data_IF_312521342243
#
_entry.id   IF_312521342243
#
_cell.length_a   1.000
_cell.length_b   1.000
_cell.length_c   1.000
_cell.angle_alpha   90.00
_cell.angle_beta   90.00
_cell.angle_gamma   90.00
#
_symmetry.space_group_name_H-M   'P 1'
#
loop_
_entity.id
_entity.type
_entity.pdbx_description
1 polymer ?
#
# COMPACT_ATOMS: atom_id res chain seq x y z
N UNK A 1 -5.60 -47.65 -2.62
CA UNK A 1 -5.80 -46.14 -2.43
C UNK A 1 -4.36 -45.51 -1.62
N UNK A 2 -3.62 -45.19 -2.85
CA UNK A 2 -2.70 -44.26 -2.12
C UNK A 2 -3.04 -42.46 -1.91
N UNK A 3 -3.23 -42.31 -0.52
CA UNK A 3 -3.04 -41.33 -0.12
C UNK A 3 -2.00 -40.28 -0.71
N UNK A 4 -1.83 -39.71 -1.72
CA UNK A 4 -0.67 -38.43 -2.16
C UNK A 4 -0.34 -37.69 -0.38
N UNK A 5 0.34 -38.45 0.51
CA UNK A 5 1.05 -37.66 1.46
C UNK A 5 1.65 -36.15 1.43
N UNK A 6 2.33 -36.32 0.22
CA UNK A 6 3.07 -35.12 -0.19
C UNK A 6 2.87 -33.76 -0.83
N UNK A 7 1.37 -33.43 -0.56
CA UNK A 7 0.99 -32.54 -1.40
C UNK A 7 0.80 -31.05 0.02
N UNK A 8 0.60 -31.46 0.92
CA UNK A 8 0.94 -30.47 1.78
C UNK A 8 -0.83 -29.63 2.35
N UNK A 9 -0.54 -28.54 3.29
CA UNK A 9 -2.74 -28.18 3.09
C UNK A 9 -2.30 -27.44 2.05
N UNK A 10 -4.25 -27.51 1.51
CA UNK A 10 -4.18 -26.59 0.60
C UNK A 10 -4.48 -25.32 0.53
N UNK A 11 -3.40 -24.59 0.72
CA UNK A 11 -4.05 -23.13 0.97
C UNK A 11 -4.66 -22.00 -0.06
N UNK A 12 -5.42 -20.86 0.66
CA UNK A 12 -6.05 -20.00 -0.56
C UNK A 12 -5.41 -19.82 -1.81
N UNK A 13 -6.29 -19.76 -2.61
CA UNK A 13 -5.42 -19.00 -3.97
C UNK A 13 -4.59 -17.83 -3.92
N UNK A 14 -5.49 -16.53 -2.80
CA UNK A 14 -5.22 -15.32 -2.60
C UNK A 14 -4.19 -15.50 -1.91
N UNK A 15 -4.11 -16.17 -1.27
CA UNK A 15 -2.46 -16.02 0.14
C UNK A 15 -1.07 -16.61 -0.61
N UNK A 16 -1.26 -17.53 -1.84
CA UNK A 16 -0.25 -17.53 -2.59
C UNK A 16 0.79 -16.57 -2.84
N UNK A 17 0.80 -15.63 -3.63
CA UNK A 17 1.46 -14.54 -4.61
C UNK A 17 2.48 -14.21 -3.30
N UNK A 18 2.33 -13.57 -2.13
CA UNK A 18 3.23 -13.40 -1.11
C UNK A 18 3.88 -14.21 -0.51
N UNK A 19 3.46 -15.59 -0.26
CA UNK A 19 4.29 -16.68 0.02
C UNK A 19 5.06 -16.99 -0.40
N UNK A 20 4.86 -17.27 -2.15
CA UNK A 20 6.01 -17.30 -3.01
C UNK A 20 6.99 -16.46 -3.07
N UNK A 21 6.77 -15.23 -3.18
CA UNK A 21 7.67 -13.80 -3.02
C UNK A 21 8.15 -14.05 -2.23
N UNK A 22 8.08 -14.33 -0.71
CA UNK A 22 8.71 -14.47 0.42
C UNK A 22 9.56 -15.72 0.44
N UNK A 23 9.01 -17.08 0.44
CA UNK A 23 9.91 -17.90 0.04
C UNK A 23 11.73 -17.73 -0.95
N UNK A 24 11.09 -17.28 -1.98
CA UNK A 24 11.79 -16.80 -3.27
C UNK A 24 13.15 -15.57 -2.92
N UNK A 25 12.74 -14.39 -2.24
CA UNK A 25 13.32 -13.61 -1.49
C UNK A 25 14.40 -14.24 -0.29
N UNK A 26 13.94 -15.07 0.20
CA UNK A 26 14.40 -15.11 1.54
C UNK A 26 15.65 -16.55 1.15
N UNK A 27 15.43 -17.29 -0.20
CA UNK A 27 16.53 -17.93 -0.83
C UNK A 27 17.48 -16.81 -1.57
N UNK A 28 17.32 -15.67 -1.91
CA UNK A 28 17.95 -15.10 -2.54
C UNK A 28 18.63 -14.22 -1.50
N UNK A 29 18.17 -14.20 -0.61
CA UNK A 29 19.37 -13.49 0.31
C UNK A 29 19.80 -13.81 1.58
N UNK A 30 19.65 -15.73 1.74
CA UNK A 30 20.63 -16.63 1.88
C UNK A 30 22.12 -16.90 1.00
N UNK A 31 21.90 -17.04 0.03
CA UNK A 31 22.26 -17.20 -1.23
C UNK A 31 23.18 -16.31 -1.06
N UNK A 32 22.52 -15.08 -1.01
CA UNK A 32 23.46 -13.73 -1.28
C UNK A 32 24.33 -13.28 0.15
N UNK A 33 24.00 -13.96 1.27
CA UNK A 33 24.54 -13.80 2.01
C UNK A 33 24.30 -12.63 3.29
N UNK A 34 22.66 -12.07 2.72
CA UNK A 34 22.37 -10.91 3.15
C UNK A 34 21.81 -11.24 4.50
N UNK A 35 21.42 -10.90 5.83
CA UNK A 35 21.03 -10.62 6.69
C UNK A 35 19.50 -10.57 6.93
N UNK A 36 18.73 -11.27 7.40
CA UNK A 36 17.13 -11.31 7.66
C UNK A 36 16.67 -10.14 7.80
N UNK A 37 16.03 -8.69 7.00
CA UNK A 37 15.72 -7.62 7.52
C UNK A 37 14.59 -7.43 8.64
N UNK A 38 15.21 -6.68 9.96
CA UNK A 38 14.19 -6.52 10.81
C UNK A 38 13.08 -5.21 10.70
N UNK A 39 13.24 -4.37 9.77
CA UNK A 39 12.15 -3.18 9.42
C UNK A 39 12.44 -3.51 7.77
N UNK A 40 11.27 -2.59 7.34
CA UNK A 40 10.80 -2.17 5.81
C UNK A 40 10.32 -1.09 5.94
N UNK A 41 10.87 -0.39 4.83
CA UNK A 41 10.89 1.11 4.27
C UNK A 41 9.71 0.67 2.54
N UNK A 42 8.73 1.49 2.71
CA UNK A 42 8.46 1.66 1.22
C UNK A 42 8.15 2.84 1.05
N UNK A 43 8.96 3.42 0.05
CA UNK A 43 10.06 4.49 -0.16
C UNK A 43 8.77 4.87 -1.50
N UNK A 44 7.69 6.00 -0.86
CA UNK A 44 7.28 7.07 -1.83
C UNK A 44 8.10 8.24 -2.35
N UNK A 45 7.32 8.84 -2.89
CA UNK A 45 8.00 10.20 -2.79
C UNK A 45 8.56 10.89 -1.95
N UNK A 46 10.30 11.40 -2.82
CA UNK A 46 10.76 12.05 -1.41
C UNK A 46 12.31 10.81 -1.12
N UNK A 47 11.74 9.30 -1.13
CA UNK A 47 12.93 8.42 -0.56
C UNK A 47 13.42 7.71 -1.08
N UNK A 48 12.72 7.79 -2.83
CA UNK A 48 13.52 6.75 -3.88
C UNK A 48 14.89 6.80 -3.95
N UNK A 49 16.02 7.75 -2.95
CA UNK A 49 17.06 8.08 -2.90
C UNK A 49 17.72 7.60 -1.56
N UNK A 50 16.58 6.46 -1.02
CA UNK A 50 17.08 5.98 0.54
C UNK A 50 18.08 4.67 0.56
N UNK A 51 17.69 3.95 -0.73
CA UNK A 51 18.18 2.82 -0.82
C UNK A 51 19.42 2.77 -0.96
N UNK A 52 20.07 4.01 -1.50
CA UNK A 52 21.87 4.51 -2.29
C UNK A 52 22.60 4.78 -1.20
N UNK A 53 21.74 4.72 0.32
CA UNK A 53 22.38 5.13 1.79
C UNK A 53 22.51 4.04 2.68
N UNK A 54 21.98 2.75 1.54
CA UNK A 54 22.11 1.11 2.20
C UNK A 54 23.75 1.08 2.41
N UNK A 55 24.36 0.80 3.74
CA UNK A 55 25.89 0.42 3.53
C UNK A 55 26.04 -1.17 3.73
N UNK A 56 27.07 -1.44 3.76
CA UNK A 56 27.83 -3.07 3.56
C UNK A 56 27.36 -3.92 2.02
N UNK A 57 27.26 -5.13 2.63
CA UNK A 57 26.44 -5.91 1.48
C UNK A 57 25.35 -5.51 0.66
N UNK A 58 25.05 -5.69 -0.44
CA UNK A 58 23.56 -4.96 -0.53
C UNK A 58 23.16 -5.98 -1.71
N UNK A 59 22.08 -6.12 -1.84
CA UNK A 59 21.13 -7.08 -2.81
C UNK A 59 19.80 -6.18 -3.53
N UNK A 60 19.96 -6.23 -4.73
CA UNK A 60 18.70 -5.70 -5.20
C UNK A 60 17.93 -6.44 -6.31
N UNK A 61 16.49 -6.69 -6.02
CA UNK A 61 16.01 -7.41 -7.11
C UNK A 61 14.44 -6.77 -7.67
N UNK A 62 14.90 -6.80 -9.21
CA UNK A 62 13.25 -6.89 -9.73
C UNK A 62 12.14 -6.95 -9.37
N UNK A 63 10.82 -6.31 -9.16
CA UNK A 63 9.75 -6.97 -9.15
C UNK A 63 9.75 -7.43 -10.08
N UNK A 64 10.38 -7.80 -11.58
CA UNK A 64 9.82 -8.70 -12.98
C UNK A 64 10.52 -9.98 -12.10
N UNK A 65 11.23 -10.07 -11.37
CA UNK A 65 12.04 -11.30 -11.00
C UNK A 65 10.94 -12.15 -9.93
N UNK A 66 10.44 -11.26 -9.36
CA UNK A 66 9.61 -12.13 -8.03
C UNK A 66 8.23 -12.21 -8.22
N UNK A 67 8.22 -13.97 -8.22
CA UNK A 67 7.21 -14.53 -8.28
C UNK A 67 5.90 -14.08 -7.72
N UNK A 68 4.64 -14.21 -8.49
CA UNK A 68 3.37 -13.29 -7.88
C UNK A 68 3.29 -11.59 -7.88
N UNK A 69 4.72 -11.28 -7.99
CA UNK A 69 4.37 -9.40 -7.93
C UNK A 69 4.02 -9.01 -9.82
N UNK A 70 3.59 -8.19 -9.64
CA UNK A 70 3.23 -7.46 -10.99
C UNK A 70 4.36 -7.30 -11.61
N UNK A 71 4.65 -7.27 -12.87
CA UNK A 71 6.22 -7.72 -13.89
C UNK A 71 6.91 -5.37 -13.88
N UNK A 72 5.81 -4.94 -13.75
CA UNK A 72 5.91 -3.78 -13.99
C UNK A 72 4.96 -2.40 -12.86
N UNK A 73 6.36 -1.55 -12.78
CA UNK A 73 5.30 -0.57 -11.90
C UNK A 73 5.01 0.64 -12.90
N UNK A 74 4.19 1.69 -12.98
CA UNK A 74 3.55 3.00 -14.19
C UNK A 74 3.81 4.06 -13.96
N UNK A 75 3.90 3.99 -12.57
CA UNK A 75 4.29 5.72 -11.69
C UNK A 75 5.85 5.99 -12.29
N UNK A 76 5.93 7.29 -13.05
CA UNK A 76 7.06 8.22 -12.73
C UNK A 76 7.70 7.98 -11.78
N UNK A 77 9.05 7.70 -11.51
CA UNK A 77 9.81 7.59 -10.35
C UNK A 77 10.08 6.46 -9.68
N UNK A 78 9.18 5.02 -10.12
CA UNK A 78 8.94 4.09 -9.25
C UNK A 78 10.09 3.27 -10.11
N UNK A 79 10.90 2.77 -9.45
CA UNK A 79 11.59 1.70 -10.18
C UNK A 79 11.51 0.12 -10.29
N UNK A 80 10.54 -0.28 -9.10
CA UNK A 80 10.07 -1.60 -9.73
C UNK A 80 11.23 -2.32 -9.18
N UNK A 81 11.76 -2.47 -7.69
CA UNK A 81 12.97 -2.99 -7.08
C UNK A 81 12.73 -2.65 -5.62
N UNK A 82 12.96 -3.94 -4.84
CA UNK A 82 13.31 -4.04 -3.91
C UNK A 82 14.76 -4.27 -3.61
N UNK A 83 14.96 -3.36 -2.06
CA UNK A 83 16.92 -3.40 -2.06
C UNK A 83 17.09 -4.16 -0.71
N UNK A 84 17.58 -4.66 -0.52
CA UNK A 84 18.25 -5.30 1.33
C UNK A 84 19.35 -4.65 1.20
N UNK A 85 20.01 -4.17 2.64
CA UNK A 85 21.31 -3.90 3.08
C UNK A 85 20.81 -3.45 4.52
N UNK A 86 22.06 -2.70 4.94
CA UNK A 86 22.63 -2.27 5.99
C UNK A 86 21.83 -1.02 6.29
N UNK A 87 20.42 -0.40 6.89
CA UNK A 87 20.47 0.58 7.10
C UNK A 87 20.83 1.40 8.47
N UNK A 88 22.08 2.48 8.83
CA UNK A 88 22.71 2.67 9.75
C UNK A 88 22.38 1.44 10.79
N UNK A 89 22.99 0.13 10.13
CA UNK A 89 23.55 -0.68 11.46
C UNK A 89 22.58 -2.15 11.65
N UNK A 90 21.34 -2.18 10.94
CA UNK A 90 19.98 -2.24 11.24
C UNK A 90 19.81 -3.07 9.82
N UNK A 91 19.95 -4.31 9.64
CA UNK A 91 19.48 -4.97 8.33
C UNK A 91 17.80 -5.00 7.91
N UNK A 92 17.62 -4.17 7.03
CA UNK A 92 16.36 -3.60 6.35
C UNK A 92 16.30 -3.75 5.13
N UNK A 93 15.16 -4.07 4.56
CA UNK A 93 14.51 -4.09 2.83
C UNK A 93 13.79 -2.59 2.71
N UNK A 94 14.26 -2.24 1.75
CA UNK A 94 13.67 -1.15 0.87
C UNK A 94 13.20 -1.12 -0.64
N UNK A 95 11.55 -1.43 -0.47
CA UNK A 95 10.61 -1.10 -1.74
C UNK A 95 10.90 0.01 -2.34
N UNK A 96 11.52 -0.01 -4.18
CA UNK A 96 11.67 1.59 -4.85
C UNK A 96 11.02 1.72 -5.39
N UNK A 97 9.40 2.26 -5.16
CA UNK A 97 8.03 2.34 -5.73
C UNK A 97 7.15 1.09 -5.07
N UNK A 98 5.79 1.18 -5.28
CA UNK A 98 4.61 1.40 -4.88
C UNK A 98 3.45 0.99 -5.72
N UNK A 99 2.79 0.10 -5.81
CA UNK A 99 1.73 -0.42 -6.55
C UNK A 99 0.81 0.80 -6.14
N UNK A 100 -0.19 1.94 -6.82
CA UNK A 100 -1.80 2.16 -6.09
C UNK A 100 -2.70 1.53 -6.96
N UNK A 101 -3.51 2.01 -6.40
CA UNK A 101 -5.19 1.17 -6.86
C UNK A 101 -5.87 2.07 -7.94
N UNK A 102 -5.05 3.35 -7.85
CA UNK A 102 -5.46 3.94 -9.42
C UNK A 102 -4.68 3.81 -10.57
N UNK A 103 -3.50 2.47 -10.47
CA UNK A 103 -2.69 2.31 -11.90
C UNK A 103 -3.76 0.90 -12.15
N UNK A 104 -4.75 0.92 -11.58
CA UNK A 104 -6.07 -0.82 -11.78
C UNK A 104 -5.60 -1.61 -10.92
N UNK A 105 -4.67 -2.06 -9.87
CA UNK A 105 -4.39 -2.35 -9.07
C UNK A 105 -5.30 -2.88 -7.91
N UNK A 106 -5.55 -4.27 -7.68
CA UNK A 106 -6.31 -5.13 -6.94
C UNK A 106 -6.04 -4.01 -5.66
N UNK A 107 -6.21 -4.54 -4.09
CA UNK A 107 -6.07 -4.20 -3.04
C UNK A 107 -5.27 -5.10 -2.77
N UNK A 108 -5.02 -6.33 -2.90
CA UNK A 108 -3.97 -7.47 -2.60
C UNK A 108 -3.01 -7.03 -3.14
N UNK A 109 -2.96 -6.79 -4.54
CA UNK A 109 -1.89 -6.58 -5.00
C UNK A 109 -0.93 -5.11 -4.57
N UNK A 110 -1.28 -4.28 -3.90
CA UNK A 110 -1.28 -2.73 -3.36
C UNK A 110 -0.26 -3.39 -2.30
N UNK A 111 -0.99 -3.95 -1.11
CA UNK A 111 -0.12 -4.39 -0.01
C UNK A 111 0.41 -5.57 0.32
N UNK A 112 0.75 -6.26 -1.25
CA UNK A 112 1.67 -7.29 -1.54
C UNK A 112 3.21 -7.39 -0.77
N UNK A 113 4.13 -5.78 -1.37
CA UNK A 113 5.28 -5.77 -0.28
C UNK A 113 4.81 -5.60 0.96
N UNK A 114 4.20 -5.59 2.02
CA UNK A 114 3.94 -5.36 3.58
C UNK A 114 3.52 -6.97 3.43
N UNK A 115 2.92 -7.97 2.96
CA UNK A 115 2.54 -9.36 3.45
C UNK A 115 4.14 -10.35 2.79
N UNK A 116 5.19 -9.57 1.83
CA UNK A 116 6.19 -10.30 1.89
C UNK A 116 7.24 -9.95 3.47
N UNK A 117 6.87 -8.40 3.75
CA UNK A 117 8.22 -8.33 4.58
C UNK A 117 7.65 -8.93 6.03
N UNK A 118 6.28 -9.33 6.02
CA UNK A 118 5.65 -9.88 6.89
C UNK A 118 6.26 -11.09 7.36
N UNK A 119 6.50 -12.24 5.72
CA UNK A 119 6.54 -13.73 5.58
C UNK A 119 8.26 -13.63 6.39
N UNK A 120 8.91 -12.09 5.90
CA UNK A 120 10.79 -12.12 6.10
C UNK A 120 10.69 -11.88 7.54
N UNK A 121 9.66 -11.70 8.38
CA UNK A 121 9.53 -11.61 9.82
C UNK A 121 10.43 -9.99 10.09
N UNK A 122 9.66 -9.43 9.47
CA UNK A 122 9.73 -7.64 10.00
C UNK A 122 8.99 -7.18 10.58
N UNK A 123 9.54 -6.28 11.48
CA UNK A 123 8.64 -6.12 12.66
C UNK A 123 8.29 -4.57 13.17
N UNK A 124 8.70 -4.10 11.89
CA UNK A 124 8.51 -2.52 11.88
C UNK A 124 8.84 -1.96 10.41
N UNK A 125 7.82 -0.82 10.12
CA UNK A 125 7.79 -0.59 8.71
C UNK A 125 7.52 1.00 8.93
N UNK A 126 8.28 1.69 7.96
CA UNK A 126 8.15 3.10 7.60
C UNK A 126 7.81 3.26 6.06
N UNK A 127 6.57 3.43 6.09
CA UNK A 127 5.86 4.27 5.03
C UNK A 127 5.88 5.68 4.64
N UNK A 128 6.27 6.14 3.39
CA UNK A 128 6.37 7.53 3.08
C UNK A 128 5.21 7.78 1.63
N UNK A 129 5.28 8.86 1.89
CA UNK A 129 4.09 9.22 0.79
C UNK A 129 4.53 11.11 0.51
N UNK A 130 3.87 11.62 -0.49
CA UNK A 130 3.79 12.78 -1.08
C UNK A 130 2.35 12.88 -1.02
N UNK A 131 2.03 14.30 -0.11
CA UNK A 131 0.57 14.68 0.16
C UNK A 131 0.60 16.45 -0.18
N UNK A 132 -0.81 16.80 -0.38
CA UNK A 132 -1.17 17.91 -0.30
C UNK A 132 -2.06 18.13 0.85
N UNK A 133 -1.24 19.09 1.73
CA UNK A 133 -1.75 19.99 2.51
C UNK A 133 -3.10 20.61 2.89
N UNK A 134 -4.12 20.26 3.58
CA UNK A 134 -5.26 20.44 3.98
C UNK A 134 -5.47 21.90 5.04
N UNK A 135 -4.28 21.30 5.95
CA UNK A 135 -4.06 22.09 7.01
C UNK A 135 -3.55 23.35 6.86
N UNK A 136 -4.23 24.35 6.98
CA UNK A 136 -3.38 26.01 6.37
C UNK A 136 -2.15 26.16 7.02
N UNK A 137 -1.61 25.64 8.00
CA UNK A 137 -0.38 26.12 8.86
C UNK A 137 0.84 25.07 8.58
N UNK A 138 0.44 23.91 7.52
CA UNK A 138 1.51 23.66 6.87
C UNK A 138 1.72 23.92 5.64
N UNK A 139 3.17 23.78 5.37
CA UNK A 139 3.99 24.21 4.83
C UNK A 139 4.63 23.45 3.33
N UNK A 140 4.95 23.21 2.18
CA UNK A 140 5.66 22.49 0.90
C UNK A 140 7.21 21.87 1.86
N UNK A 141 6.83 21.43 1.76
CA UNK A 141 8.25 20.42 2.37
C UNK A 141 7.72 20.00 4.53
N UNK A 142 7.40 20.98 4.76
CA UNK A 142 6.93 19.75 6.24
C UNK A 142 6.43 18.38 5.84
N UNK A 143 7.24 17.64 7.27
CA UNK A 143 7.24 16.38 6.78
C UNK A 143 6.24 15.72 8.47
N UNK A 144 5.09 15.46 8.21
CA UNK A 144 3.73 15.11 9.16
C UNK A 144 4.19 13.53 8.85
N UNK A 145 3.82 13.62 10.80
CA UNK A 145 4.03 12.68 11.32
C UNK A 145 2.31 11.87 11.50
N UNK A 146 1.76 10.90 10.29
CA UNK A 146 0.85 10.71 10.56
C UNK A 146 0.34 9.81 11.92
N UNK A 147 -0.70 9.96 12.56
CA UNK A 147 -1.34 9.57 13.75
C UNK A 147 -2.54 9.14 13.54
N UNK A 148 -2.97 9.32 12.63
CA UNK A 148 -4.70 9.16 12.49
C UNK A 148 -4.80 9.24 10.78
N UNK A 149 -6.11 8.56 10.12
CA UNK A 149 -6.35 8.29 9.32
C UNK A 149 -8.12 8.58 8.48
N UNK A 150 -8.32 9.66 7.67
CA UNK A 150 -9.57 8.99 6.95
C UNK A 150 -9.50 8.45 5.78
N UNK A 151 -9.95 6.88 5.61
CA UNK A 151 -9.85 6.06 4.35
C UNK A 151 -11.49 6.33 3.83
N UNK A 152 -11.54 7.12 2.93
CA UNK A 152 -12.79 6.86 2.11
C UNK A 152 -12.93 5.69 1.35
N UNK A 153 -12.07 5.08 0.37
CA UNK A 153 -12.56 4.33 -0.35
C UNK A 153 -12.36 3.04 0.96
N UNK A 154 -11.65 2.57 2.40
CA UNK A 154 -12.00 1.86 2.87
C UNK A 154 -13.43 1.80 3.60
N UNK A 155 -14.13 2.93 3.50
CA UNK A 155 -15.71 3.37 4.05
C UNK A 155 -16.75 2.72 2.99
N UNK A 156 -16.34 3.08 1.94
CA UNK A 156 -17.17 2.13 0.50
C UNK A 156 -16.54 1.08 0.03
N UNK A 157 -15.83 -0.34 1.51
CA UNK A 157 -15.67 -1.10 1.09
C UNK A 157 -14.71 -1.64 -0.13
N UNK A 158 -13.63 -0.98 -0.28
CA UNK A 158 -12.83 -1.35 -1.22
C UNK A 158 -11.22 -1.28 0.00
N UNK A 159 -11.53 -2.47 0.78
CA UNK A 159 -10.44 -2.22 2.34
C UNK A 159 -9.29 -3.44 1.73
N UNK A 160 -8.24 -3.48 1.98
CA UNK A 160 -7.03 -4.08 1.78
C UNK A 160 -7.13 -5.64 2.64
N UNK A 161 -8.37 -5.39 3.39
CA UNK A 161 -8.93 -6.95 3.98
C UNK A 161 -9.94 -6.98 3.78
N UNK A 162 -10.12 -7.03 2.30
CA UNK A 162 -11.85 -8.04 2.02
C UNK A 162 -11.37 -9.03 1.73
N UNK A 163 -12.18 -9.83 1.53
CA UNK A 163 -11.80 -10.94 1.01
C UNK A 163 -11.59 -12.53 2.45
N UNK A 164 -11.23 -13.64 2.01
CA UNK A 164 -11.01 -14.69 2.89
C UNK A 164 -9.69 -14.12 3.91
N UNK A 165 -9.97 -14.46 5.05
CA UNK A 165 -8.66 -14.08 5.84
C UNK A 165 -7.58 -14.97 5.68
N UNK A 166 -6.83 -14.71 6.23
CA UNK A 166 -5.46 -15.71 6.60
C UNK A 166 -4.88 -15.32 8.22
N UNK A 167 -5.46 -16.39 8.52
CA UNK A 167 -5.29 -16.36 10.23
C UNK A 167 -3.38 -16.51 10.37
N UNK A 168 -2.57 -16.50 9.81
CA UNK A 168 -1.61 -16.70 10.14
C UNK A 168 -0.67 -15.11 10.36
N UNK A 169 -1.45 -14.29 8.88
CA UNK A 169 -1.19 -12.89 8.90
C UNK A 169 -2.02 -12.40 10.46
N UNK A 170 -2.83 -12.53 10.82
CA UNK A 170 -3.69 -11.59 11.79
C UNK A 170 -4.96 -12.26 11.79
N UNK A 171 -5.76 -11.60 12.80
CA UNK A 171 -7.22 -11.63 12.66
C UNK A 171 -8.23 -11.22 12.12
N UNK A 172 -9.00 -12.10 12.25
CA UNK A 172 -10.50 -11.25 11.02
C UNK A 172 -10.30 -9.89 11.51
N UNK A 173 -10.46 -9.26 12.42
CA UNK A 173 -11.10 -7.96 13.16
C UNK A 173 -10.33 -6.98 13.32
N UNK A 174 -9.09 -6.95 12.66
CA UNK A 174 -7.93 -5.97 13.57
C UNK A 174 -8.59 -4.47 13.82
N UNK A 175 -8.42 -4.34 15.51
CA UNK A 175 -8.95 -2.96 15.65
C UNK A 175 -7.99 -1.64 15.07
N UNK A 176 -8.26 -0.81 14.73
CA UNK A 176 -7.27 0.32 13.88
C UNK A 176 -6.91 1.81 14.67
N UNK A 177 -7.85 1.61 16.14
CA UNK A 177 -7.42 3.40 16.59
C UNK A 177 -5.83 2.92 17.43
N UNK A 178 -4.95 1.89 17.16
CA UNK A 178 -3.56 1.99 17.29
C UNK A 178 -2.89 1.38 16.29
N UNK A 179 -3.31 1.95 14.68
CA UNK A 179 -2.50 1.00 13.83
C UNK A 179 -1.44 2.19 14.03
N UNK A 180 -0.90 3.46 14.16
CA UNK A 180 -0.06 4.49 14.28
C UNK A 180 0.73 4.14 15.78
N UNK A 181 2.19 3.78 15.60
CA UNK A 181 2.44 3.37 16.35
C UNK A 181 3.31 4.98 17.68
N UNK A 182 2.91 5.45 18.94
CA UNK A 182 3.35 6.04 19.40
C UNK A 182 4.99 6.53 19.61
N UNK A 183 5.56 5.45 19.91
CA UNK A 183 7.08 5.06 20.42
C UNK A 183 7.91 5.80 19.04
N UNK A 184 7.84 4.84 17.65
CA UNK A 184 7.88 5.75 16.61
C UNK A 184 7.66 6.51 15.91
N UNK A 185 6.38 7.23 16.83
CA UNK A 185 6.44 9.11 16.31
C UNK A 185 7.60 9.48 17.35
N UNK A 186 7.81 9.28 18.18
CA UNK A 186 8.64 9.62 19.16
C UNK A 186 9.78 9.63 18.73
N UNK A 187 10.59 8.46 18.17
CA UNK A 187 11.76 8.64 17.95
C UNK A 187 12.00 9.34 16.67
N UNK A 188 10.97 9.72 15.38
CA UNK A 188 10.68 10.68 15.10
C UNK A 188 11.50 12.09 15.01
N UNK A 189 10.37 12.28 16.52
CA UNK A 189 10.98 13.90 17.39
C UNK A 189 12.28 13.80 17.73
N UNK A 190 12.74 12.95 18.32
CA UNK A 190 14.11 12.61 18.85
C UNK A 190 15.19 12.88 17.54
N UNK A 191 14.66 11.96 16.27
CA UNK A 191 15.40 12.72 15.01
C UNK A 191 15.49 13.64 14.31
N UNK A 192 14.60 14.48 14.72
CA UNK A 192 14.36 15.77 14.38
C UNK A 192 15.18 16.63 15.37
N UNK A 193 14.98 16.35 16.61
CA UNK A 193 16.04 17.53 17.36
C UNK A 193 17.20 17.31 17.35
N UNK A 194 18.00 16.05 17.03
CA UNK A 194 19.27 15.82 16.92
C UNK A 194 19.85 16.69 15.30
N UNK A 195 19.16 16.73 14.76
CA UNK A 195 19.18 17.03 13.12
C UNK A 195 18.85 18.35 13.04
N UNK A 196 18.61 19.20 14.39
CA UNK A 196 17.95 20.67 14.31
C UNK A 196 16.90 20.70 13.39
N UNK A 197 16.39 19.83 12.80
CA UNK A 197 15.12 19.66 11.95
C UNK A 197 13.67 21.04 12.19
N UNK A 198 13.56 21.73 11.96
CA UNK A 198 12.26 22.94 11.92
C UNK A 198 11.06 22.35 11.11
N UNK A 199 11.34 21.45 10.53
CA UNK A 199 9.88 20.73 9.60
C UNK A 199 9.17 19.71 9.75
N UNK A 200 9.53 19.45 11.62
CA UNK A 200 8.53 18.68 11.50
C UNK A 200 7.51 18.86 12.25
N UNK A 201 6.55 18.48 11.74
CA UNK A 201 5.01 18.27 12.36
C UNK A 201 4.82 17.17 13.02
N UNK A 202 4.58 16.64 13.63
CA UNK A 202 4.51 16.02 14.97
C UNK A 202 3.11 15.19 15.18
N UNK A 203 2.22 15.20 14.42
CA UNK A 203 0.86 15.02 14.36
C UNK A 203 0.18 15.47 13.15
N UNK A 204 -1.12 14.35 12.35
CA UNK A 204 -1.77 14.84 11.31
C UNK A 204 -2.53 13.53 10.83
N UNK A 205 -3.92 14.27 10.63
CA UNK A 205 -4.85 12.90 10.19
C UNK A 205 -4.97 12.80 8.49
N UNK A 206 -4.53 11.84 8.45
CA UNK A 206 -3.99 11.35 6.43
C UNK A 206 -5.53 11.38 5.73
N UNK A 207 -5.75 11.68 4.91
CA UNK A 207 -7.04 11.67 3.82
C UNK A 207 -6.63 10.41 2.93
N UNK A 208 -7.24 9.50 2.97
CA UNK A 208 -7.05 8.75 1.35
C UNK A 208 -7.75 8.63 0.96
N UNK A 209 -7.71 8.91 -0.60
CA UNK A 209 -8.76 8.75 -2.03
C UNK A 209 -7.79 8.16 -2.87
N UNK A 210 -8.85 7.80 -3.79
CA UNK A 210 -8.65 6.46 -4.54
C UNK A 210 -7.76 7.57 -5.85
N UNK A 211 -7.82 8.79 -5.88
CA UNK A 211 -7.25 9.76 -7.27
C UNK A 211 -7.82 9.10 -8.64
N UNK A 212 -6.94 9.03 -9.66
CA UNK A 212 -5.99 10.11 -9.92
C UNK A 212 -5.85 11.20 -10.18
N UNK A 213 -7.24 11.97 -10.05
CA UNK A 213 -7.05 13.45 -10.19
C UNK A 213 -6.94 13.94 -8.73
N UNK A 214 -6.14 14.70 -8.81
CA UNK A 214 -6.00 15.79 -7.54
C UNK A 214 -7.78 15.91 -7.44
N UNK A 215 -7.93 16.25 -5.88
CA UNK A 215 -8.93 16.98 -5.04
C UNK A 215 -9.66 18.28 -5.89
N UNK A 216 -10.71 18.51 -5.96
CA UNK A 216 -11.67 19.78 -6.19
C UNK A 216 -11.44 20.04 -4.86
N UNK A 217 -11.83 21.43 -4.62
CA UNK A 217 -12.04 22.51 -4.14
C UNK A 217 -12.77 22.17 -2.92
N UNK A 218 -14.31 21.54 -3.67
CA UNK A 218 -15.25 21.00 -2.64
C UNK A 218 -14.85 19.35 -1.88
N UNK A 219 -13.87 18.86 -1.73
CA UNK A 219 -13.45 17.67 -2.16
C UNK A 219 -12.43 18.23 -0.38
N UNK A 220 -11.90 19.14 -1.33
CA UNK A 220 -10.75 19.55 0.30
C UNK A 220 -11.40 20.21 0.86
N UNK A 221 -12.41 20.86 1.11
CA UNK A 221 -13.15 21.35 1.96
C UNK A 221 -13.91 20.39 2.90
N UNK A 222 -14.75 19.14 2.15
CA UNK A 222 -15.20 18.26 3.01
C UNK A 222 -14.06 17.57 4.08
N UNK A 223 -13.16 17.11 3.22
CA UNK A 223 -11.88 16.18 4.19
C UNK A 223 -11.06 17.20 4.90
N UNK A 224 -10.94 18.35 4.72
CA UNK A 224 -10.55 19.18 6.00
C UNK A 224 -12.11 19.86 6.93
N UNK A 225 -12.96 19.50 6.66
CA UNK A 225 -13.86 20.23 7.61
C UNK A 225 -14.10 18.75 8.52
N UNK A 226 -13.49 17.43 8.03
CA UNK A 226 -13.75 16.02 8.42
C UNK A 226 -12.87 15.58 9.44
N UNK A 227 -11.60 16.77 9.76
CA UNK A 227 -10.40 16.90 10.62
C UNK A 227 -9.54 16.00 9.55
N UNK A 228 -9.24 16.39 8.27
CA UNK A 228 -8.10 15.77 7.84
C UNK A 228 -6.91 17.11 7.57
N UNK A 229 -5.67 16.29 7.43
CA UNK A 229 -4.60 17.35 7.69
C UNK A 229 -3.70 17.47 6.25
N UNK A 230 -3.93 16.35 5.54
CA UNK A 230 -3.16 16.24 4.73
C UNK A 230 -3.88 15.16 3.81
N UNK A 231 -3.68 15.27 2.49
CA UNK A 231 -4.56 14.29 1.47
C UNK A 231 -3.74 13.61 0.38
N UNK A 232 -3.70 11.82 0.34
CA UNK A 232 -3.14 11.58 -0.88
C UNK A 232 -3.90 10.17 -1.43
N UNK A 233 -3.36 9.81 -2.34
CA UNK A 233 -3.82 8.69 -3.30
C UNK A 233 -3.07 7.28 -2.78
N UNK A 234 -2.56 6.58 -1.80
CA UNK A 234 -1.39 5.49 -1.30
C UNK A 234 -1.35 5.28 0.47
N UNK A 235 -0.51 4.73 0.75
CA UNK A 235 -0.14 4.26 2.32
C UNK A 235 -1.47 3.46 3.18
N UNK A 236 -2.64 4.08 3.71
CA UNK A 236 -3.22 3.80 4.06
C UNK A 236 -3.98 1.87 4.21
N UNK A 237 -3.73 1.50 2.76
CA UNK A 237 -3.86 0.21 2.45
C UNK A 237 -2.93 -0.90 2.81
N UNK A 238 -1.42 -0.50 3.20
CA UNK A 238 -0.65 -0.40 3.71
C UNK A 238 0.04 -0.74 5.16
N UNK A 239 -0.80 0.81 5.77
CA UNK A 239 -0.31 0.83 6.87
C UNK A 239 -1.51 -0.67 7.70
N UNK A 240 -2.94 -0.38 7.23
CA UNK A 240 -3.44 -1.56 7.21
C UNK A 240 -3.02 -2.94 7.66
N UNK A 241 -2.79 -3.28 6.45
CA UNK A 241 -2.05 -4.89 5.80
C UNK A 241 -0.64 -5.19 7.16
N UNK A 242 0.22 -4.01 7.44
CA UNK A 242 1.14 -4.03 8.24
C UNK A 242 0.70 -4.16 9.76
N UNK A 243 -0.67 -3.28 9.92
CA UNK A 243 -1.35 -3.22 11.55
C UNK A 243 -1.72 -5.10 11.77
N UNK A 244 -2.60 -5.32 10.78
CA UNK A 244 -2.66 -6.49 10.70
C UNK A 244 -2.13 -7.62 10.82
N UNK A 245 -1.25 -7.53 10.49
CA UNK A 245 0.34 -8.51 10.52
C UNK A 245 1.27 -8.22 11.71
N UNK A 246 0.57 -7.42 12.82
CA UNK A 246 1.20 -7.46 13.88
C UNK A 246 2.93 -6.14 13.92
N UNK A 247 2.94 -5.87 12.86
CA UNK A 247 4.16 -4.98 12.81
C UNK A 247 3.50 -3.78 13.29
N UNK A 248 4.93 -2.77 13.73
CA UNK A 248 4.56 -1.28 14.25
C UNK A 248 4.99 -0.34 12.41
N UNK A 249 3.88 0.50 12.67
CA UNK A 249 3.28 1.16 11.33
C UNK A 249 4.15 2.41 12.06
N UNK A 250 5.12 3.22 10.98
CA UNK A 250 5.27 4.68 10.99
C UNK A 250 5.19 5.19 9.84
N UNK A 251 3.98 6.04 9.59
CA UNK A 251 3.53 6.69 8.12
C UNK A 251 4.61 8.36 8.05
N UNK A 252 5.10 8.71 7.30
CA UNK A 252 5.78 10.11 7.18
C UNK A 252 5.21 10.95 5.74
N UNK A 253 4.34 11.79 5.55
CA UNK A 253 3.99 12.44 4.55
C UNK A 253 5.05 13.46 4.14
N UNK A 254 5.32 13.82 3.42
CA UNK A 254 5.86 15.10 3.07
C UNK A 254 4.97 15.81 2.16
N UNK A 255 4.86 17.46 2.54
CA UNK A 255 3.57 18.30 2.14
C UNK A 255 4.26 18.60 0.61
N UNK A 256 3.75 18.50 -0.12
CA UNK A 256 4.50 18.45 -1.64
C UNK A 256 3.93 20.09 -2.33
N UNK A 257 2.62 20.04 -2.06
CA UNK A 257 1.68 21.53 -2.05
C UNK A 257 0.67 21.51 -0.82
N UNK A 258 0.57 23.20 -0.99
CA UNK A 258 -0.90 23.58 -0.62
C UNK A 258 -2.05 23.08 -1.46
N UNK A 259 -3.14 22.50 -0.51
CA UNK A 259 -4.24 22.18 -1.92
C UNK A 259 -5.21 23.78 -1.61
N UNK A 260 -5.43 23.51 -3.16
CA UNK A 260 -6.32 24.30 -3.49
C UNK A 260 -8.00 24.59 -3.02
N UNK A 261 -8.24 25.79 -2.04
CA UNK A 261 -9.49 25.33 -1.97
C UNK A 261 -10.50 26.42 -2.31
N UNK A 262 -11.65 26.69 -2.10
CA UNK A 262 -12.99 27.83 -2.20
C UNK A 262 -12.16 29.09 -1.50
N UNK A 263 -11.23 29.09 -0.23
CA UNK A 263 -10.79 30.18 0.16
C UNK A 263 -9.55 30.91 -0.36
N UNK A 264 -8.62 29.89 -1.35
CA UNK A 264 -7.58 30.32 -1.49
C UNK A 264 -7.58 30.32 -2.95
N UNK A 265 -6.92 31.01 -3.97
CA UNK A 265 -6.49 30.97 -5.19
C UNK A 265 -4.77 30.90 -5.95
N UNK A 266 -4.36 29.63 -5.52
CA UNK A 266 -3.73 28.78 -5.44
C UNK A 266 -3.50 28.59 -7.10
N UNK A 267 -2.38 27.78 -7.63
CA UNK A 267 -2.36 27.02 -8.82
C UNK A 267 -3.36 25.57 -8.80
N UNK A 268 -3.38 25.31 -9.68
CA UNK A 268 -3.74 23.88 -9.61
C UNK A 268 -2.46 23.07 -9.50
N UNK A 269 -2.70 21.80 -8.66
CA UNK A 269 -1.63 20.77 -8.59
C UNK A 269 -1.29 20.14 -9.65
N UNK A 270 0.00 20.37 -9.18
CA UNK A 270 0.71 19.09 -10.81
C UNK A 270 1.82 18.19 -10.33
N UNK A 271 1.90 16.65 -10.99
CA UNK A 271 3.11 16.22 -10.72
C UNK A 271 4.08 16.85 -10.53
N UNK A 272 4.63 18.07 -11.52
CA UNK A 272 5.87 18.49 -11.72
C UNK A 272 6.02 19.40 -10.45
N UNK A 273 5.09 19.95 -9.91
CA UNK A 273 5.80 20.35 -8.15
C UNK A 273 5.60 19.41 -7.25
N UNK A 274 5.23 18.43 -7.73
CA UNK A 274 5.35 17.41 -6.44
C UNK A 274 6.78 16.74 -6.71
N UNK A 275 7.24 16.71 -7.46
CA UNK A 275 8.42 16.32 -8.11
C UNK A 275 9.73 16.78 -7.47
N UNK A 276 9.52 18.26 -7.72
CA UNK A 276 10.30 19.42 -7.29
C UNK A 276 10.54 19.55 -5.65
N UNK A 277 9.62 19.46 -4.97
CA UNK A 277 9.17 20.23 -3.06
C UNK A 277 9.96 18.20 -2.92
N UNK A 278 9.80 16.95 -3.49
CA UNK A 278 10.07 16.00 -3.16
C UNK A 278 11.82 16.24 -3.23
N UNK A 279 12.42 16.64 -4.67
CA UNK A 279 13.81 16.86 -4.90
C UNK A 279 14.30 17.53 -3.78
N UNK A 280 14.02 18.85 -3.66
CA UNK A 280 14.28 19.30 -2.55
C UNK A 280 14.53 19.32 -0.86
N UNK A 281 13.78 17.97 -0.59
CA UNK A 281 13.64 17.53 0.50
C UNK A 281 14.66 16.38 0.85
N UNK A 282 14.68 15.79 -0.34
CA UNK A 282 14.74 13.97 -0.52
C UNK A 282 16.19 13.62 0.81
N UNK A 283 17.33 14.84 0.34
CA UNK A 283 18.59 14.58 1.48
C UNK A 283 18.18 14.62 2.89
N UNK A 284 17.46 15.72 3.52
CA UNK A 284 17.17 15.96 4.75
C UNK A 284 15.99 14.85 5.36
N UNK A 285 15.70 14.32 4.22
CA UNK A 285 14.43 13.22 4.65
C UNK A 285 15.53 11.17 4.39
N UNK A 286 16.15 11.22 3.73
CA UNK A 286 16.99 10.14 3.87
C UNK A 286 17.51 10.32 5.18
N UNK A 287 18.56 11.59 5.70
CA UNK A 287 19.19 11.70 7.19
C UNK A 287 18.15 11.31 7.97
N UNK A 288 16.78 12.06 7.57
CA UNK A 288 16.09 12.27 9.06
C UNK A 288 15.59 10.30 9.30
N UNK A 289 15.46 9.70 8.07
CA UNK A 289 14.94 7.95 8.29
C UNK A 289 16.18 7.58 8.81
N UNK A 290 17.11 7.60 8.48
CA UNK A 290 18.83 7.15 8.94
C UNK A 290 18.50 7.49 10.65
N UNK A 291 18.47 8.62 11.19
CA UNK A 291 18.31 9.18 12.32
C UNK A 291 17.28 8.45 13.46
N UNK A 292 16.29 8.90 12.85
CA UNK A 292 14.91 7.31 13.48
C UNK A 292 15.28 6.01 13.42
N UNK A 293 16.40 5.31 12.65
CA UNK A 293 16.31 4.09 12.67
C UNK A 293 17.46 3.67 13.91
N UNK A 294 18.20 5.01 13.87
CA UNK A 294 19.68 5.30 15.31
C UNK A 294 18.28 5.08 16.60
N UNK A 295 17.66 5.85 16.32
CA UNK A 295 16.81 5.92 17.49
C UNK A 295 15.90 4.74 17.92
N UNK A 296 15.21 4.19 17.06
CA UNK A 296 14.50 2.82 17.08
C UNK A 296 15.76 1.63 17.67
N UNK A 297 17.02 1.30 16.68
CA UNK A 297 17.70 0.41 17.02
C UNK A 297 18.36 -0.11 18.92
N UNK A 298 18.02 1.58 19.16
CA UNK A 298 18.70 1.24 20.35
C UNK A 298 17.66 1.81 21.72
N UNK A 299 16.82 1.74 21.25
CA UNK A 299 15.65 1.81 22.61
C UNK A 299 14.21 0.84 21.87
N UNK A 300 13.93 0.83 20.77
CA UNK A 300 12.25 -0.62 20.51
C UNK A 300 13.04 -1.71 19.60
N UNK A 301 13.82 -1.47 18.74
CA UNK A 301 13.39 -3.00 17.70
C UNK A 301 14.25 -4.32 18.99
N UNK A 302 15.29 -3.98 19.53
CA UNK A 302 15.78 -5.21 20.50
C UNK A 302 14.32 -5.50 21.49
N UNK A 303 13.24 -4.73 22.14
CA UNK A 303 12.48 -5.23 22.54
C UNK A 303 10.99 -5.53 21.76
N UNK A 304 10.64 -5.80 20.45
CA UNK A 304 10.16 -5.90 19.81
C UNK A 304 10.62 -7.62 19.55
N UNK A 305 9.06 -8.23 20.10
CA UNK A 305 9.16 -9.79 19.59
C UNK A 305 8.96 -9.99 18.62
N UNK A 306 9.46 -11.37 18.10
CA UNK A 306 9.20 -12.20 16.67
C UNK A 306 7.89 -12.24 16.62
N UNK A 307 7.47 -12.48 14.86
CA UNK A 307 6.11 -12.31 14.47
C UNK A 307 6.24 -13.99 14.38
N UNK A 308 5.06 -14.39 14.60
CA UNK A 308 4.95 -15.83 14.19
C UNK A 308 5.40 -15.98 12.59
N UNK A 309 5.75 -17.35 12.44
CA UNK A 309 6.40 -17.77 11.47
C UNK A 309 4.92 -17.64 10.79
N UNK A 310 5.25 -18.00 8.90
CA UNK A 310 4.61 -17.99 8.09
C UNK A 310 4.91 -18.87 7.48
N UNK A 311 3.25 -19.72 7.00
CA UNK A 311 4.10 -21.38 6.26
C UNK A 311 4.13 -21.31 4.59
N UNK A 312 5.58 -21.36 4.04
CA UNK A 312 5.89 -20.81 2.54
C UNK A 312 6.52 -21.94 1.93
N UNK A 313 6.13 -23.02 2.67
CA UNK A 313 7.17 -24.34 1.79
C UNK A 313 6.21 -24.93 0.94
N UNK A 314 4.91 -24.73 0.68
CA UNK A 314 3.58 -25.51 0.09
C UNK A 314 3.04 -24.35 -1.12
N UNK A 315 3.92 -23.64 -0.64
CA UNK A 315 2.59 -22.26 -1.46
C UNK A 315 3.40 -22.25 -3.38
N UNK A 316 4.82 -22.19 -3.06
CA UNK A 316 5.79 -22.35 -4.40
C UNK A 316 5.10 -23.90 -5.60
N UNK A 317 5.32 -24.68 -4.78
CA UNK A 317 4.31 -25.91 -5.83
C UNK A 317 2.97 -25.66 -5.94
N UNK A 318 2.06 -25.18 -5.13
CA UNK A 318 0.64 -24.66 -5.71
C UNK A 318 0.44 -23.62 -6.57
N UNK A 319 1.48 -22.54 -6.61
CA UNK A 319 0.98 -21.55 -7.12
C UNK A 319 1.83 -21.78 -8.93
N UNK A 320 2.20 -22.83 -8.74
CA UNK A 320 3.04 -23.62 -10.10
C UNK A 320 2.06 -24.31 -10.85
N UNK A 321 1.17 -24.66 -10.07
CA UNK A 321 0.53 -25.86 -10.52
C UNK A 321 -1.26 -24.92 -10.82
N UNK A 322 -1.47 -24.18 -10.36
CA UNK A 322 -2.79 -23.24 -10.08
C UNK A 322 -2.15 -22.35 -11.99
N UNK A 323 -1.00 -21.90 -11.96
CA UNK A 323 -0.66 -21.18 -13.08
C UNK A 323 -0.50 -22.04 -14.42
N UNK A 324 -0.24 -23.36 -14.15
CA UNK A 324 -0.68 -24.41 -15.24
C UNK A 324 -1.52 -24.85 -15.65
N UNK A 325 -2.54 -24.77 -14.86
CA UNK A 325 -4.02 -25.32 -15.40
C UNK A 325 -4.83 -24.08 -15.69
N UNK A 326 -4.24 -23.13 -15.25
CA UNK A 326 -4.94 -21.79 -15.73
C UNK A 326 -4.93 -21.52 -17.47
N UNK A 327 -3.96 -22.59 -18.12
CA UNK A 327 -3.04 -22.17 -19.51
C UNK A 327 -4.16 -23.10 -20.27
N UNK A 328 -4.40 -24.47 -19.84
CA UNK A 328 -5.42 -25.97 -20.28
C UNK A 328 -6.98 -25.10 -20.17
N UNK A 329 -6.96 -24.22 -19.63
CA UNK A 329 -8.85 -24.12 -20.00
C UNK A 329 -9.12 -23.13 -20.93
N UNK A 330 -8.00 -22.75 -21.84
CA UNK A 330 -8.30 -22.20 -23.37
C UNK A 330 -7.30 -22.74 -24.26
N UNK A 331 -8.12 -24.39 -24.45
CA UNK A 331 -7.73 -25.10 -25.51
C UNK A 331 -8.48 -26.38 -25.42
N UNK A 332 -9.71 -26.74 -25.38
CA UNK A 332 -10.17 -27.79 -25.78
C UNK A 332 -11.59 -27.51 -25.66
N UNK A 333 -12.16 -27.40 -27.40
CA UNK A 333 -13.40 -27.93 -27.44
C UNK A 333 -13.62 -27.98 -28.88
N UNK A 334 -12.87 -29.07 -29.53
CA UNK A 334 -12.97 -28.65 -30.81
C UNK A 334 -13.94 -29.88 -31.88
N UNK A 335 -14.98 -30.12 -31.99
CA UNK A 335 -15.66 -30.43 -33.45
C UNK A 335 -16.69 -30.33 -33.48
N UNK A 336 -17.93 -29.66 -34.60
CA UNK A 336 -18.46 -29.92 -35.37
C UNK A 336 -18.66 -29.02 -36.26
N UNK A 337 -18.41 -29.50 -37.35
CA UNK A 337 -18.24 -28.48 -38.45
C UNK A 337 -19.64 -27.90 -39.04
N UNK A 338 -19.53 -26.62 -39.90
CA UNK A 338 -20.46 -25.69 -40.88
C UNK A 338 -20.07 -24.37 -40.95
N UNK A 339 -19.68 -23.48 -42.10
CA UNK A 339 -19.47 -22.18 -42.45
C UNK A 339 -20.44 -21.81 -43.44
N UNK A 340 -20.72 -20.77 -43.79
CA UNK A 340 -21.22 -19.82 -42.81
C UNK A 340 -22.43 -19.26 -42.81
N UNK A 341 -23.71 -18.85 -42.43
CA UNK A 341 -24.00 -17.64 -42.91
C UNK A 341 -24.21 -16.32 -42.00
N UNK A 342 -24.08 -15.08 -42.34
CA UNK A 342 -24.69 -14.12 -42.30
C UNK A 342 -25.46 -13.46 -41.33
N UNK A 343 -25.71 -12.94 -39.86
CA UNK A 343 -26.17 -12.68 -39.33
C UNK A 343 -26.09 -11.82 -38.27
N UNK A 344 -25.92 -10.19 -38.41
CA UNK A 344 -25.40 -9.19 -37.18
C UNK A 344 -26.61 -9.51 -36.38
N UNK A 345 -26.46 -9.03 -35.17
CA UNK A 345 -27.35 -9.09 -33.70
C UNK A 345 -27.24 -8.24 -32.84
N UNK A 346 -27.73 -7.23 -33.12
CA UNK A 346 -27.96 -5.92 -32.32
C UNK A 346 -28.19 -6.29 -30.95
N UNK A 347 -27.39 -5.56 -30.01
CA UNK A 347 -27.16 -5.35 -28.85
C UNK A 347 -28.51 -4.52 -28.35
N UNK A 348 -29.71 -4.27 -28.38
CA UNK A 348 -30.89 -4.06 -27.88
C UNK A 348 -31.77 -4.90 -26.99
N UNK A 349 -31.11 -5.14 -26.15
CA UNK A 349 -32.49 -6.08 -25.29
C UNK A 349 -31.68 -6.28 -24.03
N UNK A 350 -31.49 -5.19 -22.61
CA UNK A 350 -31.30 -5.19 -21.26
C UNK A 350 -31.75 -4.45 -20.80
N UNK A 351 -31.80 -2.65 -21.56
CA UNK A 351 -31.93 -1.29 -20.82
C UNK A 351 -33.48 -1.21 -20.68
N UNK A 352 -34.88 -2.34 -20.48
CA UNK A 352 -35.96 -1.98 -20.40
C UNK A 352 -36.40 -2.34 -18.84
N UNK A 353 -36.01 -3.15 -18.07
CA UNK A 353 -36.22 -4.14 -17.08
C UNK A 353 -36.15 -2.66 -16.09
N UNK A 354 -35.20 -1.99 -15.95
CA UNK A 354 -34.67 -1.50 -14.63
C UNK A 354 -35.44 -0.01 -14.23
N UNK A 355 -36.06 0.78 -15.40
CA UNK A 355 -37.24 1.83 -15.23
C UNK A 355 -38.37 1.73 -14.37
N UNK A 356 -39.23 0.62 -14.52
CA UNK A 356 -40.14 0.55 -14.29
C UNK A 356 -40.33 0.26 -12.84
N UNK A 357 -39.34 -0.27 -11.63
CA UNK A 357 -39.19 0.05 -10.54
C UNK A 357 -38.96 1.25 -9.78
N UNK A 358 -38.52 2.60 -10.46
CA UNK A 358 -38.29 3.57 -9.90
C UNK A 358 -39.26 4.54 -10.05
N UNK A 359 -39.94 4.33 -10.59
CA UNK A 359 -41.32 5.06 -10.69
C UNK A 359 -42.37 5.23 -10.04
N UNK A 360 -42.70 3.43 -9.82
CA UNK A 360 -43.48 3.37 -8.51
C UNK A 360 -43.79 3.83 -7.63
N UNK A 361 -42.33 3.88 -6.89
CA UNK A 361 -41.88 4.32 -5.48
C UNK A 361 -42.40 5.95 -5.33
N UNK A 362 -41.75 6.53 -6.15
CA UNK A 362 -42.19 8.11 -6.14
C UNK A 362 -43.16 8.53 -6.10
N UNK A 363 -44.49 8.10 -6.40
CA UNK A 363 -45.34 8.17 -6.71
C UNK A 363 -46.58 8.55 -5.42
N UNK A 364 -46.11 7.01 -4.98
CA UNK A 364 -46.57 6.83 -3.71
C UNK A 364 -46.27 7.86 -2.05
N UNK A 365 -44.98 8.54 -2.65
CA UNK A 365 -44.58 9.11 -1.39
C UNK A 365 -45.19 10.54 -1.53
N UNK A 366 -45.25 11.15 -2.91
CA UNK A 366 -45.79 12.23 -2.91
C UNK A 366 -47.26 12.55 -2.78
N UNK A 367 -47.62 11.44 -2.53
CA UNK A 367 -49.66 11.56 -2.02
C UNK A 367 -49.86 11.34 -0.99
N UNK A 368 -48.46 11.23 0.14
CA UNK A 368 -48.50 10.98 1.33
C UNK A 368 -48.52 12.55 2.24
N UNK A 369 -47.90 13.38 1.37
CA UNK A 369 -47.14 14.58 2.03
C UNK A 369 -48.48 15.56 1.68
N UNK A 370 -49.56 15.42 1.16
CA UNK A 370 -50.14 16.57 1.04
C UNK A 370 -51.94 16.17 1.42
N UNK A 371 -51.41 15.04 3.18
CA UNK A 371 -52.93 14.59 4.12
C UNK A 371 -52.71 14.90 5.68
N UNK A 372 -51.55 15.90 5.74
CA UNK A 372 -51.37 16.13 7.18
C UNK A 372 -50.93 18.03 7.58
#
# INVERSE_FOLDING_TARGET
MCRDTDNGPVLNSSHLPYRVAGSYLLERLKDAGIEIPSIGVICGSGLSGLSATLDGKTLTVKYSEIPGFPAHCTVAGHKGEVVFGLLSGVPAMCFRGRFHSYEGHDMKTVVLPVHVMRCLNVKAVIITNAAGGLNPTFNVGDVVCITDHLALPHLAGKNSLVGPNDDELGPRFPPTSNAYNPQLCQAVLEAAKRMKADFIVPHGTYCFVSGPMYESKSECHFLRSAGGDCVGMSTIPEVIAAHHCGMRVLCLSLITNKVVTKDNDGPAASHAEVLEAVSNRSVQMQQLVKEIIVALNKKILPQMPDLSPIEMKYAKMQYEREQKGGDFAIGADGSSGGSPASGAISMQSVATGALLFVAGSLATLLMQQQRR
#
